data_IF_050501209283
#
_entry.id   IF_050501209283
#
_cell.length_a   1.000
_cell.length_b   1.000
_cell.length_c   1.000
_cell.angle_alpha   90.00
_cell.angle_beta   90.00
_cell.angle_gamma   90.00
#
_symmetry.space_group_name_H-M   'P 1'
#
loop_
_entity.id
_entity.type
_entity.pdbx_description
1 polymer ?
#
# COMPACT_ATOMS: atom_id res chain seq x y z
N UNK A 1 10.78 -42.58 -58.01
CA UNK A 1 9.80 -43.23 -57.05
C UNK A 1 10.12 -43.61 -55.64
N UNK A 2 10.42 -44.92 -55.54
CA UNK A 2 10.34 -45.79 -54.84
C UNK A 2 11.34 -45.03 -53.54
N UNK A 3 12.24 -44.15 -53.66
CA UNK A 3 13.56 -44.07 -53.02
C UNK A 3 12.62 -42.60 -51.94
N UNK A 4 11.58 -41.81 -52.70
CA UNK A 4 10.99 -40.68 -52.02
C UNK A 4 9.74 -41.02 -50.90
N UNK A 5 9.00 -42.63 -50.89
CA UNK A 5 8.52 -43.29 -51.00
C UNK A 5 8.94 -43.80 -49.16
N UNK A 6 9.70 -44.42 -49.67
CA UNK A 6 11.00 -45.02 -48.27
C UNK A 6 10.76 -44.05 -47.31
N UNK A 7 11.57 -42.97 -47.91
CA UNK A 7 12.06 -41.73 -46.94
C UNK A 7 10.94 -40.86 -46.30
N UNK A 8 9.37 -40.99 -46.78
CA UNK A 8 8.46 -40.54 -46.25
C UNK A 8 7.60 -41.52 -44.81
N UNK A 9 8.23 -42.49 -45.64
CA UNK A 9 7.81 -44.51 -44.53
C UNK A 9 8.78 -43.71 -43.55
N UNK A 10 9.64 -44.01 -43.29
CA UNK A 10 11.13 -43.31 -42.56
C UNK A 10 10.89 -42.22 -41.92
N UNK A 11 10.44 -40.88 -42.34
CA UNK A 11 10.02 -39.50 -41.53
C UNK A 11 9.09 -39.74 -40.89
N UNK A 12 8.17 -40.52 -41.47
CA UNK A 12 6.45 -41.06 -40.44
C UNK A 12 7.14 -41.94 -39.25
N UNK A 13 7.81 -42.63 -39.41
CA UNK A 13 8.35 -43.22 -38.57
C UNK A 13 9.08 -42.49 -37.21
N UNK A 14 9.62 -41.70 -37.67
CA UNK A 14 10.82 -41.12 -36.89
C UNK A 14 10.42 -40.23 -35.88
N UNK A 15 9.25 -39.19 -36.72
CA UNK A 15 7.62 -38.52 -36.04
C UNK A 15 7.05 -39.41 -35.19
N UNK A 16 6.43 -40.38 -35.43
CA UNK A 16 6.01 -40.62 -34.43
C UNK A 16 6.66 -41.48 -33.07
N UNK A 17 7.99 -42.10 -33.32
CA UNK A 17 8.47 -42.34 -32.10
C UNK A 17 9.06 -41.07 -31.34
N UNK A 18 8.66 -39.66 -31.89
CA UNK A 18 9.26 -38.74 -30.76
C UNK A 18 8.41 -38.10 -29.36
N UNK A 19 9.01 -38.41 -28.66
CA UNK A 19 8.19 -37.49 -27.15
C UNK A 19 8.09 -36.12 -26.57
N UNK A 20 9.22 -35.51 -27.24
CA UNK A 20 8.95 -34.10 -26.99
C UNK A 20 9.41 -33.33 -28.28
N UNK A 21 8.83 -31.83 -28.21
CA UNK A 21 8.91 -30.81 -29.17
C UNK A 21 10.46 -30.35 -29.62
N UNK A 22 10.98 -31.21 -28.96
CA UNK A 22 12.29 -30.26 -29.49
C UNK A 22 13.06 -31.17 -30.21
N UNK A 23 12.53 -32.71 -29.87
CA UNK A 23 13.44 -33.63 -30.72
C UNK A 23 12.48 -33.72 -32.15
N UNK A 24 11.27 -33.29 -32.14
CA UNK A 24 10.73 -33.15 -33.14
C UNK A 24 10.89 -32.24 -34.07
N UNK A 25 11.07 -30.79 -33.76
CA UNK A 25 12.28 -29.98 -34.26
C UNK A 25 13.37 -30.37 -35.04
N UNK A 26 14.29 -31.36 -34.25
CA UNK A 26 15.28 -31.68 -35.26
C UNK A 26 14.93 -32.52 -35.88
N UNK A 27 13.81 -33.25 -35.93
CA UNK A 27 13.29 -34.16 -37.25
C UNK A 27 12.91 -32.83 -38.35
N UNK A 28 11.97 -32.16 -38.38
CA UNK A 28 11.90 -31.33 -38.98
C UNK A 28 12.89 -30.53 -39.69
N UNK A 29 14.01 -30.01 -39.22
CA UNK A 29 15.13 -29.71 -39.63
C UNK A 29 15.68 -30.48 -40.41
N UNK A 30 15.85 -31.70 -40.44
CA UNK A 30 16.58 -33.12 -40.82
C UNK A 30 16.11 -33.47 -42.09
N UNK A 31 14.57 -33.32 -42.56
CA UNK A 31 13.57 -33.22 -43.37
C UNK A 31 13.20 -31.74 -44.55
N UNK A 32 13.33 -30.94 -44.09
CA UNK A 32 12.45 -29.98 -44.41
C UNK A 32 13.41 -28.62 -43.94
N UNK A 33 14.47 -28.84 -43.35
CA UNK A 33 15.30 -27.69 -43.11
C UNK A 33 16.33 -27.08 -44.57
N UNK A 34 16.57 -25.79 -44.39
CA UNK A 34 17.66 -25.54 -45.67
C UNK A 34 18.61 -26.36 -46.41
N UNK A 35 19.15 -27.40 -45.27
CA UNK A 35 19.97 -28.42 -46.19
C UNK A 35 18.94 -29.48 -45.69
N UNK A 36 18.14 -30.04 -45.71
CA UNK A 36 17.47 -30.77 -45.30
C UNK A 36 16.70 -31.77 -46.31
N UNK A 37 16.97 -32.85 -46.29
CA UNK A 37 16.60 -34.09 -47.66
C UNK A 37 15.51 -33.52 -48.98
N UNK A 38 14.52 -33.01 -48.37
CA UNK A 38 13.13 -32.69 -49.73
C UNK A 38 13.90 -30.87 -50.13
N UNK A 39 14.61 -30.22 -49.34
CA UNK A 39 15.14 -28.98 -49.77
C UNK A 39 16.59 -29.37 -50.93
N UNK A 40 17.12 -30.36 -50.56
CA UNK A 40 18.39 -31.17 -51.28
C UNK A 40 17.57 -31.66 -52.69
N UNK A 41 16.74 -32.53 -52.16
CA UNK A 41 16.14 -33.48 -53.46
C UNK A 41 15.57 -32.13 -54.65
N UNK A 42 15.05 -30.44 -53.91
CA UNK A 42 14.48 -29.38 -55.21
C UNK A 42 15.35 -28.70 -55.89
N UNK A 43 17.01 -28.63 -55.19
CA UNK A 43 18.02 -28.18 -55.63
C UNK A 43 18.34 -29.44 -56.51
N UNK A 44 18.00 -30.55 -57.04
CA UNK A 44 18.68 -31.50 -57.99
C UNK A 44 17.67 -31.10 -58.97
N UNK A 45 16.63 -30.64 -59.08
CA UNK A 45 15.65 -30.59 -59.98
C UNK A 45 16.52 -29.90 -61.50
N UNK A 46 17.30 -29.18 -60.98
CA UNK A 46 18.02 -28.44 -61.64
C UNK A 46 18.73 -29.07 -62.49
N UNK A 47 19.10 -30.40 -62.43
CA UNK A 47 19.55 -31.55 -63.76
C UNK A 47 19.08 -32.29 -64.40
N UNK A 48 17.53 -31.73 -64.37
CA UNK A 48 16.58 -32.95 -65.05
C UNK A 48 16.10 -32.12 -66.42
N UNK A 49 15.96 -32.31 -67.59
CA UNK A 49 15.26 -31.85 -68.19
C UNK A 49 13.96 -30.66 -68.26
N UNK A 50 13.79 -29.65 -68.86
CA UNK A 50 12.49 -28.73 -68.82
C UNK A 50 11.21 -29.82 -68.57
N UNK A 51 11.26 -30.95 -69.45
CA UNK A 51 9.69 -31.49 -69.57
C UNK A 51 9.59 -32.77 -68.16
N UNK A 52 10.79 -32.88 -67.46
CA UNK A 52 10.47 -33.65 -66.49
C UNK A 52 10.49 -32.98 -65.04
N UNK A 53 11.10 -31.65 -65.34
CA UNK A 53 11.24 -31.03 -63.73
C UNK A 53 9.69 -30.87 -63.20
N UNK A 54 8.33 -30.47 -64.13
CA UNK A 54 7.26 -30.39 -63.39
C UNK A 54 6.95 -31.79 -62.60
N UNK A 55 6.87 -32.64 -63.29
CA UNK A 55 6.55 -34.02 -62.54
C UNK A 55 7.12 -34.46 -61.79
N UNK A 56 8.40 -34.24 -61.90
CA UNK A 56 9.20 -34.67 -60.32
C UNK A 56 8.64 -33.43 -59.56
N UNK A 57 9.28 -32.53 -59.38
CA UNK A 57 8.66 -31.34 -58.35
C UNK A 57 7.15 -31.56 -57.50
N UNK A 58 6.21 -32.03 -58.69
CA UNK A 58 5.08 -32.07 -58.15
C UNK A 58 5.06 -33.24 -57.25
N UNK A 59 5.76 -34.54 -57.52
CA UNK A 59 5.92 -35.75 -56.80
C UNK A 59 7.14 -35.45 -55.54
N UNK A 60 7.64 -34.34 -54.91
CA UNK A 60 8.43 -34.02 -54.33
C UNK A 60 7.79 -33.33 -53.18
N UNK A 61 7.25 -32.54 -54.10
CA UNK A 61 6.08 -31.28 -53.30
C UNK A 61 5.06 -32.34 -52.62
N UNK A 62 4.75 -33.17 -53.31
CA UNK A 62 3.51 -34.03 -52.58
C UNK A 62 4.60 -35.05 -50.98
N UNK A 63 5.59 -35.43 -51.55
CA UNK A 63 6.29 -36.18 -50.58
C UNK A 63 6.23 -34.77 -49.39
N UNK A 64 6.79 -34.12 -49.23
CA UNK A 64 7.30 -32.87 -48.81
C UNK A 64 6.31 -32.53 -47.75
N UNK A 65 4.88 -32.99 -48.16
CA UNK A 65 3.63 -32.02 -47.42
C UNK A 65 3.05 -33.42 -46.91
N UNK A 66 2.85 -34.33 -47.32
CA UNK A 66 2.79 -35.42 -46.40
C UNK A 66 3.79 -35.85 -45.11
N UNK A 67 5.48 -35.24 -44.99
CA UNK A 67 5.90 -34.98 -43.82
C UNK A 67 5.46 -33.95 -43.04
N UNK A 68 5.04 -32.86 -43.80
CA UNK A 68 4.54 -31.74 -42.61
C UNK A 68 3.52 -31.90 -41.96
N UNK A 69 2.52 -32.67 -43.20
CA UNK A 69 1.09 -33.02 -42.09
C UNK A 69 1.17 -33.77 -41.04
N UNK A 70 1.70 -34.58 -41.37
CA UNK A 70 2.58 -35.61 -40.26
C UNK A 70 3.41 -34.85 -38.87
N UNK A 71 4.74 -34.02 -39.29
CA UNK A 71 4.71 -32.86 -38.03
C UNK A 71 3.65 -32.37 -37.56
N UNK A 72 3.33 -31.90 -37.98
CA UNK A 72 1.75 -31.01 -37.68
C UNK A 72 1.28 -31.34 -36.80
N UNK A 73 0.36 -32.72 -37.20
CA UNK A 73 -0.24 -33.56 -36.42
C UNK A 73 0.28 -33.71 -35.06
N UNK A 74 1.75 -34.73 -34.87
CA UNK A 74 2.11 -34.96 -33.72
C UNK A 74 2.65 -33.78 -32.83
N UNK A 75 3.15 -32.70 -33.86
CA UNK A 75 3.16 -31.20 -32.78
C UNK A 75 1.75 -31.01 -31.80
N UNK A 76 0.94 -31.03 -32.47
CA UNK A 76 -0.50 -31.25 -31.83
C UNK A 76 -0.44 -31.55 -30.88
N UNK A 77 -0.59 -33.09 -30.94
CA UNK A 77 -0.92 -34.04 -30.14
C UNK A 77 0.33 -34.10 -29.07
N UNK A 78 1.44 -33.52 -28.90
CA UNK A 78 2.41 -33.82 -28.05
C UNK A 78 2.31 -32.04 -27.03
N UNK A 79 1.91 -31.23 -27.52
CA UNK A 79 0.97 -29.92 -27.42
C UNK A 79 -0.03 -29.92 -26.23
N UNK A 80 -1.16 -31.13 -26.65
CA UNK A 80 -2.28 -31.41 -26.18
C UNK A 80 -1.74 -32.38 -25.05
N UNK A 81 -0.71 -33.38 -25.36
CA UNK A 81 -0.19 -34.32 -23.88
C UNK A 81 0.60 -33.29 -22.73
N UNK A 82 1.05 -32.35 -23.25
CA UNK A 82 1.77 -31.36 -22.27
C UNK A 82 0.62 -30.49 -21.50
N UNK A 83 -0.40 -29.93 -21.87
CA UNK A 83 -1.20 -29.44 -21.62
C UNK A 83 -2.14 -30.14 -20.76
N UNK A 84 -2.17 -31.43 -21.15
CA UNK A 84 -2.98 -32.55 -20.48
C UNK A 84 -2.22 -33.21 -18.63
N UNK A 85 -1.56 -32.90 -19.06
CA UNK A 85 -0.30 -32.93 -17.77
C UNK A 85 0.13 -31.78 -16.85
N UNK A 86 0.05 -30.96 -17.47
CA UNK A 86 -0.09 -29.39 -16.63
C UNK A 86 -1.51 -29.30 -16.08
N UNK A 87 -2.72 -29.32 -16.60
CA UNK A 87 -3.77 -29.48 -16.09
C UNK A 87 -4.20 -30.45 -15.11
N UNK A 88 -4.10 -32.06 -14.99
CA UNK A 88 -3.94 -32.69 -14.15
C UNK A 88 -2.81 -32.25 -13.30
N UNK A 89 -1.58 -31.85 -13.19
CA UNK A 89 -1.26 -31.27 -12.08
C UNK A 89 -1.58 -30.31 -11.30
N UNK A 90 -2.64 -29.51 -11.81
CA UNK A 90 -2.99 -28.11 -11.45
C UNK A 90 -4.67 -28.44 -11.44
N UNK A 91 -4.83 -29.71 -10.65
CA UNK A 91 -6.46 -29.96 -10.29
C UNK A 91 -7.00 -29.51 -9.20
N UNK A 92 -7.94 -29.04 -9.06
CA UNK A 92 -8.20 -28.30 -7.93
C UNK A 92 -9.20 -29.19 -7.50
N UNK A 93 -9.29 -28.93 -5.96
CA UNK A 93 -10.42 -30.20 -5.76
C UNK A 93 -11.87 -29.06 -5.15
N UNK A 94 -12.69 -29.38 -6.18
CA UNK A 94 -13.93 -28.91 -6.21
C UNK A 94 -14.74 -29.47 -5.34
N UNK A 95 -14.48 -30.11 -4.81
CA UNK A 95 -15.42 -30.76 -3.85
C UNK A 95 -15.77 -29.99 -2.45
N UNK A 96 -14.81 -28.95 -1.88
CA UNK A 96 -14.33 -28.03 -1.02
C UNK A 96 -15.69 -27.03 -1.16
N UNK A 97 -16.22 -26.73 -0.03
CA UNK A 97 -17.42 -25.58 0.14
C UNK A 97 -17.23 -24.62 -0.60
N UNK A 98 -18.00 -23.80 -1.76
CA UNK A 98 -18.39 -23.09 -1.88
C UNK A 98 -17.74 -21.27 -1.58
N UNK A 99 -17.18 -20.62 -2.03
CA UNK A 99 -17.03 -19.32 -1.55
C UNK A 99 -17.68 -18.72 -0.30
N UNK A 100 -17.06 -19.02 1.15
CA UNK A 100 -17.58 -18.11 1.92
C UNK A 100 -18.01 -16.91 1.99
N UNK A 101 -19.10 -16.62 2.38
CA UNK A 101 -19.71 -14.80 2.23
C UNK A 101 -18.59 -14.57 3.62
N UNK A 102 -17.96 -13.79 2.16
CA UNK A 102 -16.98 -12.85 3.36
C UNK A 102 -17.52 -11.85 3.98
N UNK A 103 -17.00 -12.12 5.60
CA UNK A 103 -17.94 -11.00 6.64
C UNK A 103 -17.12 -9.81 6.47
N UNK A 104 -17.65 -8.39 6.20
CA UNK A 104 -16.56 -7.30 6.19
C UNK A 104 -15.73 -7.06 7.39
N UNK A 105 -14.76 -6.06 7.72
CA UNK A 105 -13.84 -5.60 8.85
C UNK A 105 -14.06 -3.82 8.45
N UNK A 106 -13.38 -4.10 9.49
CA UNK A 106 -13.09 -2.02 10.04
C UNK A 106 -12.12 -1.40 9.16
N UNK A 107 -12.21 -0.46 8.78
CA UNK A 107 -11.30 0.42 7.76
C UNK A 107 -9.93 0.27 8.69
N UNK A 108 -8.66 0.01 8.30
CA UNK A 108 -7.50 -0.20 9.42
C UNK A 108 -7.34 1.46 10.00
N UNK A 109 -7.79 2.52 9.41
CA UNK A 109 -7.78 4.05 10.10
C UNK A 109 -8.96 3.80 11.16
N UNK A 110 -9.95 2.82 11.29
CA UNK A 110 -11.01 3.22 11.96
C UNK A 110 -10.79 2.24 13.42
N UNK A 111 -9.48 1.04 13.24
CA UNK A 111 -9.57 0.06 13.91
C UNK A 111 -8.39 0.75 14.84
N UNK A 112 -7.77 1.63 13.92
CA UNK A 112 -6.47 2.55 14.99
C UNK A 112 -6.74 3.26 15.33
N UNK A 113 -8.27 4.33 15.45
CA UNK A 113 -8.71 5.11 15.99
C UNK A 113 -9.22 4.86 17.35
N UNK A 114 -10.23 3.59 16.99
CA UNK A 114 -10.86 2.80 18.21
C UNK A 114 -9.82 2.19 19.48
N UNK A 115 -8.53 2.05 18.73
CA UNK A 115 -7.47 1.30 19.93
C UNK A 115 -6.51 2.42 20.55
N UNK A 116 -6.66 3.45 20.09
CA UNK A 116 -5.93 4.71 20.69
C UNK A 116 -7.37 5.11 21.42
N UNK A 117 -8.41 5.12 21.16
CA UNK A 117 -9.46 5.84 22.24
C UNK A 117 -9.49 5.11 23.04
N UNK A 118 -9.44 3.26 23.11
CA UNK A 118 -9.16 2.55 24.43
C UNK A 118 -7.92 2.69 25.33
N UNK A 119 -6.74 2.48 24.58
CA UNK A 119 -5.70 2.92 25.02
C UNK A 119 -5.79 4.24 26.23
N UNK A 120 -6.15 5.32 25.58
CA UNK A 120 -6.31 6.39 26.32
C UNK A 120 -7.41 6.92 27.54
N UNK A 121 -8.54 5.99 26.95
CA UNK A 121 -9.92 5.72 28.36
C UNK A 121 -9.23 4.86 28.81
N UNK A 122 -8.44 4.14 29.00
CA UNK A 122 -8.17 3.20 30.04
C UNK A 122 -7.21 3.83 30.91
N UNK A 123 -6.72 4.96 30.33
CA UNK A 123 -5.25 6.04 31.19
C UNK A 123 -6.33 7.30 31.72
N UNK A 124 -7.76 7.20 31.52
CA UNK A 124 -8.81 8.15 31.83
C UNK A 124 -8.60 9.80 31.26
N UNK A 125 -8.23 9.19 30.11
CA UNK A 125 -8.27 10.67 29.11
C UNK A 125 -10.13 10.46 28.23
N UNK A 126 -10.72 11.22 28.63
CA UNK A 126 -12.31 11.69 27.39
C UNK A 126 -11.82 11.80 26.50
N UNK A 127 -12.93 10.95 25.42
CA UNK A 127 -12.88 11.53 23.97
C UNK A 127 -14.03 12.70 23.52
N UNK A 128 -13.44 13.50 23.34
CA UNK A 128 -14.41 14.88 22.88
C UNK A 128 -14.17 14.93 21.15
N UNK A 129 -14.94 15.96 20.64
CA UNK A 129 -15.27 15.70 19.35
C UNK A 129 -15.60 17.65 19.18
N UNK A 130 -14.88 18.03 18.13
CA UNK A 130 -15.10 19.39 17.55
C UNK A 130 -16.11 19.49 16.06
N UNK A 131 -16.30 20.85 15.66
CA UNK A 131 -16.26 21.22 14.08
C UNK A 131 -14.77 20.93 13.48
N UNK A 132 -15.16 20.09 12.11
CA UNK A 132 -14.23 20.51 10.78
C UNK A 132 -14.22 21.59 10.10
N UNK A 133 -14.80 22.33 10.38
CA UNK A 133 -15.22 24.05 9.06
C UNK A 133 -14.72 24.99 11.13
N UNK A 134 -13.58 25.43 11.11
CA UNK A 134 -13.48 26.05 11.88
C UNK A 134 -13.13 28.16 11.27
N UNK A 135 -13.10 28.53 12.81
CA UNK A 135 -12.72 30.42 12.52
C UNK A 135 -11.57 30.29 13.12
N UNK A 136 -10.67 31.33 12.96
CA UNK A 136 -9.53 31.99 13.07
C UNK A 136 -8.77 31.95 14.47
N UNK A 137 -9.79 32.05 15.45
CA UNK A 137 -9.77 32.22 17.28
C UNK A 137 -9.01 30.67 17.02
N UNK A 138 -10.13 29.67 17.03
CA UNK A 138 -9.93 28.54 17.61
C UNK A 138 -8.65 27.49 16.42
N UNK A 139 -8.55 27.82 15.24
CA UNK A 139 -7.44 27.33 14.87
C UNK A 139 -6.53 28.51 14.71
N UNK A 140 -6.37 29.24 15.02
CA UNK A 140 -4.84 29.71 14.88
C UNK A 140 -4.67 30.88 16.41
N UNK A 141 -5.67 31.89 16.59
CA UNK A 141 -5.49 32.44 17.63
C UNK A 141 -4.76 32.32 18.70
N UNK A 142 -5.75 31.71 19.29
CA UNK A 142 -5.68 31.05 20.80
C UNK A 142 -4.81 29.77 20.68
N UNK A 143 -4.34 29.27 19.92
CA UNK A 143 -2.91 28.48 19.88
C UNK A 143 -1.87 29.36 19.97
N UNK A 144 -1.53 30.63 20.09
CA UNK A 144 -0.30 31.19 19.97
C UNK A 144 -0.05 30.95 18.70
N UNK A 145 -0.60 30.96 17.36
CA UNK A 145 0.07 31.15 16.33
C UNK A 145 -0.32 32.66 15.60
N UNK A 146 1.01 33.39 14.96
CA UNK A 146 0.96 34.71 14.95
C UNK A 146 1.01 34.79 13.87
N UNK A 147 0.29 35.87 13.11
CA UNK A 147 -0.25 36.20 12.14
C UNK A 147 0.06 36.12 10.85
N UNK A 148 1.44 35.81 11.18
CA UNK A 148 2.31 35.78 9.47
C UNK A 148 3.09 34.64 9.72
N UNK A 149 2.69 33.40 10.31
CA UNK A 149 2.77 31.78 11.01
C UNK A 149 2.68 31.54 9.28
N UNK A 150 3.20 31.22 8.78
CA UNK A 150 3.19 30.06 7.27
C UNK A 150 2.28 29.44 7.60
N UNK A 151 1.60 28.49 8.28
CA UNK A 151 0.36 27.97 8.29
C UNK A 151 -0.95 28.61 8.00
N UNK A 152 -1.08 29.64 8.06
CA UNK A 152 -2.36 30.71 7.49
C UNK A 152 -1.93 31.14 6.11
N UNK A 153 -1.12 30.38 5.75
CA UNK A 153 -0.94 30.67 4.09
C UNK A 153 -2.08 30.19 3.53
N UNK A 154 -2.78 30.39 2.23
CA UNK A 154 -3.46 30.03 1.25
C UNK A 154 -3.12 27.99 0.77
N UNK A 155 -1.30 28.21 0.60
CA UNK A 155 -0.73 27.24 0.85
C UNK A 155 -0.94 26.15 1.38
N UNK A 156 -1.10 26.38 2.58
CA UNK A 156 -1.30 25.25 3.37
C UNK A 156 -2.75 24.66 4.27
N UNK A 157 -3.89 26.04 4.12
CA UNK A 157 -4.90 25.99 4.68
C UNK A 157 -6.00 26.08 3.68
N UNK A 158 -7.30 25.29 3.54
CA UNK A 158 -8.11 25.62 2.72
C UNK A 158 -9.35 26.14 3.50
N UNK A 159 -9.64 27.48 2.97
CA UNK A 159 -10.35 28.59 3.17
C UNK A 159 -11.55 28.22 2.61
N UNK A 160 -12.83 28.89 3.33
CA UNK A 160 -14.17 29.30 2.66
C UNK A 160 -14.24 30.61 2.60
N UNK A 161 -13.99 31.48 3.40
CA UNK A 161 -13.65 33.07 3.53
C UNK A 161 -12.52 33.24 4.44
N UNK A 162 -12.43 34.47 4.64
CA UNK A 162 -11.20 34.94 4.99
C UNK A 162 -11.60 34.60 6.86
N UNK A 163 -12.72 34.65 7.24
CA UNK A 163 -12.91 33.68 8.31
C UNK A 163 -13.23 32.41 8.95
N UNK A 164 -13.41 31.78 7.86
CA UNK A 164 -13.66 30.24 8.28
C UNK A 164 -12.50 29.56 7.09
N UNK A 165 -12.60 28.32 7.59
CA UNK A 165 -11.48 27.72 6.98
C UNK A 165 -11.69 25.98 7.84
N UNK A 166 -11.58 24.97 6.61
CA UNK A 166 -11.41 23.52 7.12
C UNK A 166 -9.87 23.51 8.14
N UNK A 167 -10.13 22.88 9.55
CA UNK A 167 -9.74 22.56 10.60
C UNK A 167 -8.12 22.21 10.01
N UNK A 168 -7.17 22.43 10.16
CA UNK A 168 -5.73 21.95 9.67
C UNK A 168 -5.34 21.06 10.86
N UNK A 169 -5.59 21.05 12.34
CA UNK A 169 -5.48 20.07 13.36
C UNK A 169 -6.93 19.68 14.08
N UNK A 170 -6.51 18.99 15.58
CA UNK A 170 -8.03 18.95 16.20
C UNK A 170 -7.71 20.07 17.06
N UNK A 171 -6.70 20.41 17.50
CA UNK A 171 -6.30 21.58 18.45
C UNK A 171 -7.53 22.37 18.91
N UNK A 172 -8.26 22.90 17.47
CA UNK A 172 -9.39 23.90 18.20
C UNK A 172 -10.60 23.14 19.14
N UNK A 173 -10.77 21.61 19.39
CA UNK A 173 -11.27 21.02 19.98
C UNK A 173 -11.05 21.10 21.68
N UNK A 174 -9.61 21.14 21.83
CA UNK A 174 -9.02 21.32 22.80
C UNK A 174 -9.03 23.01 23.76
N UNK A 175 -9.39 23.81 22.51
CA UNK A 175 -9.95 25.27 22.84
C UNK A 175 -10.75 25.47 23.41
N UNK A 176 -12.15 24.58 22.59
CA UNK A 176 -13.16 24.71 22.93
C UNK A 176 -13.75 24.12 24.18
N UNK A 177 -12.67 22.52 24.82
CA UNK A 177 -13.39 22.33 25.70
C UNK A 177 -12.98 23.10 26.96
N UNK A 178 -11.96 23.94 27.06
CA UNK A 178 -10.94 25.20 27.86
C UNK A 178 -11.68 25.77 28.06
N UNK A 179 -12.53 26.57 27.23
CA UNK A 179 -13.44 27.41 27.10
C UNK A 179 -14.92 26.94 28.04
N UNK A 180 -15.05 25.82 28.13
CA UNK A 180 -16.15 25.40 29.07
C UNK A 180 -15.89 24.51 30.51
N UNK A 181 -14.83 24.28 30.27
CA UNK A 181 -14.34 23.40 31.42
C UNK A 181 -12.96 23.97 32.26
N UNK A 182 -13.11 23.89 33.44
CA UNK A 182 -12.34 23.88 34.72
C UNK A 182 -11.14 22.95 34.80
N UNK A 183 -10.14 23.51 35.00
CA UNK A 183 -9.14 21.71 34.77
C UNK A 183 -9.65 21.05 36.86
N UNK A 184 -9.50 19.97 36.76
CA UNK A 184 -8.66 18.98 36.05
C UNK A 184 -9.34 18.75 34.23
N UNK A 185 -8.37 18.82 33.56
CA UNK A 185 -8.93 18.49 32.22
C UNK A 185 -8.09 17.15 31.86
N UNK A 186 -8.21 16.07 30.83
CA UNK A 186 -8.13 15.23 30.54
C UNK A 186 -8.19 14.30 29.25
N UNK A 187 -8.19 15.30 28.16
CA UNK A 187 -8.83 14.87 26.83
C UNK A 187 -8.31 14.27 25.67
N UNK A 188 -8.67 13.70 24.82
CA UNK A 188 -8.15 13.34 23.69
C UNK A 188 -9.27 13.85 22.35
N UNK A 189 -8.82 14.31 21.20
CA UNK A 189 -9.59 14.80 20.13
C UNK A 189 -8.95 14.05 18.60
N UNK A 190 -9.84 12.85 18.26
CA UNK A 190 -9.52 11.90 17.65
C UNK A 190 -10.62 12.91 16.19
N UNK A 191 -10.49 12.63 14.85
CA UNK A 191 -10.71 13.76 13.69
C UNK A 191 -10.08 14.02 12.99
N UNK A 192 -10.94 13.89 11.45
CA UNK A 192 -10.07 14.70 10.72
C UNK A 192 -9.94 15.82 10.23
N UNK A 193 -8.89 16.28 9.64
CA UNK A 193 -7.88 17.39 9.29
C UNK A 193 -7.85 17.78 7.94
N UNK A 194 -6.95 18.89 7.56
CA UNK A 194 -7.19 18.88 6.48
C UNK A 194 -5.84 20.18 5.89
N UNK A 195 -5.09 19.60 5.29
CA UNK A 195 -4.17 20.71 4.72
C UNK A 195 -4.02 20.42 3.26
N UNK A 196 -2.92 21.46 2.46
CA UNK A 196 -3.21 21.72 1.12
C UNK A 196 -1.85 21.01 0.61
N UNK A 197 -1.58 19.58 1.12
CA UNK A 197 -0.10 18.92 0.60
C UNK A 197 -0.66 16.80 0.26
N UNK A 198 -0.13 17.05 -0.84
CA UNK A 198 -0.36 15.54 -1.55
C UNK A 198 0.77 14.57 -1.66
N UNK A 199 1.91 13.82 -1.33
CA UNK A 199 2.65 13.10 -1.75
C UNK A 199 2.42 11.73 -1.24
N UNK A 200 3.52 10.36 -1.13
CA UNK A 200 3.05 9.00 -0.98
C UNK A 200 2.96 9.50 0.96
N UNK A 201 3.32 10.35 1.64
CA UNK A 201 3.31 10.68 3.00
C UNK A 201 1.95 11.62 3.46
N UNK A 202 1.67 12.32 2.58
CA UNK A 202 0.50 13.39 2.72
C UNK A 202 -0.35 13.75 1.92
N UNK A 203 -2.03 13.47 2.47
CA UNK A 203 -3.01 13.60 1.24
C UNK A 203 -3.54 15.06 2.26
N UNK A 204 -4.48 15.64 1.13
CA UNK A 204 -5.18 16.55 1.32
C UNK A 204 -6.12 16.62 2.84
N UNK A 205 -7.22 15.30 3.32
CA UNK A 205 -7.49 14.95 4.30
C UNK A 205 -6.93 14.17 4.72
N UNK A 206 -6.16 13.92 5.88
CA UNK A 206 -5.95 12.88 6.84
C UNK A 206 -6.61 13.07 8.68
N UNK A 207 -6.25 11.85 9.35
CA UNK A 207 -6.85 11.83 10.53
C UNK A 207 -5.92 12.04 11.62
N UNK A 208 -6.40 12.82 12.67
CA UNK A 208 -5.26 13.25 13.73
C UNK A 208 -5.95 12.88 14.89
N UNK A 209 -5.17 12.68 15.80
CA UNK A 209 -5.49 12.36 17.54
C UNK A 209 -4.42 13.16 18.13
N UNK A 210 -5.50 14.36 18.95
CA UNK A 210 -4.36 15.35 20.00
C UNK A 210 -5.16 15.03 21.06
N UNK A 211 -3.90 14.79 22.15
CA UNK A 211 -4.32 14.89 23.47
C UNK A 211 -3.95 16.35 24.33
N UNK A 212 -4.88 16.48 25.52
CA UNK A 212 -4.40 17.71 26.08
C UNK A 212 -4.98 16.67 27.74
N UNK A 213 -3.73 17.33 28.73
CA UNK A 213 -4.17 17.80 30.27
C UNK A 213 -3.63 18.67 30.63
N UNK A 214 -4.68 19.33 31.50
CA UNK A 214 -4.26 20.48 32.29
C UNK A 214 -4.44 20.16 33.77
N UNK A 215 -3.71 20.37 34.76
CA UNK A 215 -3.84 20.14 35.96
C UNK A 215 -3.22 21.01 36.47
N UNK A 216 -3.12 21.31 38.29
CA UNK A 216 -2.61 22.07 39.00
C UNK A 216 -0.43 21.69 38.99
N UNK A 217 -0.68 19.99 38.61
CA UNK A 217 1.08 19.81 39.01
C UNK A 217 1.59 18.94 37.65
N UNK A 218 1.15 19.17 36.14
CA UNK A 218 1.02 18.68 35.08
C UNK A 218 2.87 19.07 34.54
N UNK A 219 3.29 18.03 33.86
CA UNK A 219 5.05 17.90 34.10
C UNK A 219 4.95 17.34 33.03
N UNK A 220 6.28 17.71 32.51
CA UNK A 220 7.24 17.17 30.66
C UNK A 220 7.59 15.87 31.67
N UNK A 221 7.61 15.62 32.58
CA UNK A 221 8.21 13.52 33.02
C UNK A 221 6.97 12.44 33.12
N UNK A 222 5.82 13.46 33.20
CA UNK A 222 4.52 12.71 33.54
C UNK A 222 3.88 12.51 31.13
N UNK A 223 3.82 13.26 30.99
CA UNK A 223 4.13 13.77 29.46
C UNK A 223 5.15 12.61 28.84
N UNK A 224 6.03 12.30 29.29
CA UNK A 224 6.82 11.10 28.68
C UNK A 224 5.99 9.80 29.10
N UNK A 225 6.25 9.60 29.90
CA UNK A 225 5.58 8.34 30.72
C UNK A 225 4.30 7.77 30.04
N UNK A 226 3.70 9.24 30.21
CA UNK A 226 2.29 8.49 29.42
C UNK A 226 2.53 8.09 27.31
N UNK A 227 3.56 8.84 27.17
CA UNK A 227 3.49 8.55 25.56
C UNK A 227 4.85 7.21 25.61
N UNK A 228 5.60 6.99 26.40
CA UNK A 228 6.06 5.67 26.22
C UNK A 228 5.32 4.33 26.61
N UNK A 229 4.18 4.57 27.83
CA UNK A 229 2.98 3.61 27.45
C UNK A 229 2.20 3.52 26.81
N UNK A 230 1.58 4.52 26.27
CA UNK A 230 0.98 4.46 24.75
C UNK A 230 1.41 4.10 23.69
N UNK A 231 3.38 4.52 24.00
CA UNK A 231 3.54 3.87 22.15
C UNK A 231 3.67 2.22 22.30
N UNK A 232 4.29 1.67 23.64
CA UNK A 232 4.20 0.31 23.77
C UNK A 232 3.34 -0.49 23.33
N UNK A 233 1.78 0.12 24.71
CA UNK A 233 0.82 -0.61 24.02
C UNK A 233 0.47 -0.46 23.07
N UNK A 234 0.45 0.35 22.03
CA UNK A 234 0.11 0.23 20.38
C UNK A 234 0.30 -0.72 19.39
N UNK A 235 2.18 -0.51 19.81
CA UNK A 235 2.46 -1.44 18.73
C UNK A 235 2.83 -2.83 19.26
N UNK A 236 2.82 -2.93 20.81
CA UNK A 236 2.93 -4.50 21.31
C UNK A 236 3.91 -5.17 21.32
N UNK A 237 5.11 -3.87 21.36
CA UNK A 237 6.68 -3.92 21.11
C UNK A 237 7.27 -2.95 22.09
N UNK A 238 8.33 -3.61 22.77
CA UNK A 238 9.12 -2.94 23.68
C UNK A 238 10.20 -1.59 22.41
N UNK A 239 9.82 -1.04 22.24
CA UNK A 239 10.28 0.11 21.29
C UNK A 239 11.17 0.83 22.08
N UNK A 240 12.33 0.95 21.27
CA UNK A 240 13.65 2.38 21.64
C UNK A 240 12.82 3.77 21.38
N UNK A 241 12.47 4.66 21.61
CA UNK A 241 11.89 5.63 21.72
C UNK A 241 12.48 7.02 22.57
N UNK A 242 12.41 8.02 21.27
CA UNK A 242 13.27 9.09 21.55
C UNK A 242 12.80 10.36 21.64
N UNK A 243 12.80 11.65 22.60
CA UNK A 243 12.71 12.60 22.82
C UNK A 243 13.91 13.54 21.92
N UNK A 244 13.35 14.53 21.02
CA UNK A 244 13.84 15.42 20.34
C UNK A 244 13.48 17.00 20.82
N UNK A 245 14.00 18.20 21.28
CA UNK A 245 13.98 19.36 21.07
C UNK A 245 13.54 19.66 19.40
N UNK A 246 11.89 20.50 19.59
CA UNK A 246 11.26 20.76 18.62
C UNK A 246 10.79 22.01 19.08
N UNK A 247 9.97 22.80 18.04
CA UNK A 247 9.39 23.73 18.53
C UNK A 247 7.83 24.34 17.85
N UNK A 248 7.04 24.72 18.76
CA UNK A 248 5.25 24.77 17.83
C UNK A 248 5.29 25.58 18.86
N UNK A 249 4.03 27.04 18.25
CA UNK A 249 3.66 28.08 19.16
C UNK A 249 2.78 27.88 20.12
N UNK A 250 2.09 26.46 20.40
CA UNK A 250 1.49 26.20 21.60
C UNK A 250 1.90 25.48 22.63
N UNK A 251 3.05 25.08 22.30
CA UNK A 251 3.66 24.69 23.25
C UNK A 251 4.97 25.10 23.54
N UNK A 252 5.44 25.20 25.14
CA UNK A 252 7.19 25.18 25.71
C UNK A 252 7.41 24.69 26.94
N UNK A 253 8.44 23.76 27.31
CA UNK A 253 8.74 23.02 26.05
C UNK A 253 8.22 22.49 24.75
N UNK A 254 8.81 22.25 23.70
CA UNK A 254 8.16 21.53 22.37
C UNK A 254 9.34 20.11 22.26
N UNK A 255 8.63 19.17 22.31
CA UNK A 255 9.57 18.05 21.73
C UNK A 255 8.41 17.01 20.38
N UNK A 256 9.33 16.66 19.69
CA UNK A 256 9.46 15.55 18.73
C UNK A 256 9.63 14.11 19.13
N UNK A 257 8.74 12.98 19.38
CA UNK A 257 9.32 11.32 19.44
C UNK A 257 9.19 10.98 18.28
N UNK A 258 10.16 10.11 18.54
CA UNK A 258 10.61 9.36 17.53
C UNK A 258 10.70 7.61 17.90
N UNK A 259 10.46 6.46 17.14
CA UNK A 259 10.74 5.44 17.36
C UNK A 259 11.83 4.37 16.61
N UNK A 260 12.42 3.49 17.02
CA UNK A 260 13.28 3.29 16.10
C UNK A 260 12.67 1.87 15.45
N UNK A 261 12.57 1.77 14.05
CA UNK A 261 12.17 1.37 13.14
C UNK A 261 13.54 -0.25 13.33
N UNK A 262 12.46 -1.16 12.52
CA UNK A 262 13.06 -2.63 12.66
C UNK A 262 14.74 -2.32 11.53
N UNK A 263 14.78 -1.24 10.51
CA UNK A 263 15.58 -1.33 9.88
C UNK A 263 16.64 -0.29 10.40
N UNK A 264 16.92 -0.14 11.38
CA UNK A 264 17.92 0.65 12.58
C UNK A 264 17.49 1.97 12.30
N UNK A 265 16.18 2.78 11.48
CA UNK A 265 16.35 4.01 11.44
C UNK A 265 14.96 4.76 12.54
N UNK A 266 15.20 6.14 12.79
CA UNK A 266 14.51 6.46 13.65
C UNK A 266 12.96 7.18 12.72
N UNK A 267 12.06 7.05 13.05
CA UNK A 267 10.91 7.82 12.37
C UNK A 267 9.84 8.20 13.34
N UNK A 268 9.94 9.87 12.99
CA UNK A 268 9.13 10.27 13.81
C UNK A 268 7.74 10.08 13.76
N UNK A 269 6.65 9.78 14.87
CA UNK A 269 5.23 9.45 15.14
C UNK A 269 4.56 10.43 15.92
N UNK A 270 5.01 11.27 16.52
CA UNK A 270 4.20 12.41 17.38
C UNK A 270 4.90 14.13 17.68
N UNK A 271 4.55 14.65 17.57
CA UNK A 271 4.67 15.91 18.41
C UNK A 271 4.01 16.07 19.83
N UNK A 272 4.72 16.65 21.06
CA UNK A 272 4.32 16.89 21.81
C UNK A 272 4.97 18.00 23.06
N UNK A 273 4.44 18.61 24.09
CA UNK A 273 5.19 19.63 24.93
C UNK A 273 3.83 20.39 25.78
N UNK A 274 4.74 20.90 26.72
CA UNK A 274 3.92 21.49 27.75
C UNK A 274 3.26 22.77 27.17
N UNK A 275 1.59 22.61 27.55
CA UNK A 275 0.96 24.15 26.97
C UNK A 275 1.64 25.27 26.92
N UNK A 276 1.88 26.18 26.51
CA UNK A 276 2.49 27.71 26.23
C UNK A 276 1.63 28.09 27.15
N UNK A 277 1.79 29.33 28.15
CA UNK A 277 1.25 30.07 29.12
C UNK A 277 0.07 30.53 28.52
N UNK A 278 0.44 31.28 27.00
CA UNK A 278 -0.43 32.02 26.55
C UNK A 278 -1.64 31.11 25.70
N UNK A 279 -1.66 30.22 25.45
CA UNK A 279 -2.75 28.99 25.35
C UNK A 279 -3.66 29.28 26.09
N UNK A 280 -3.38 28.99 27.59
CA UNK A 280 -4.61 29.05 28.51
C UNK A 280 -4.75 30.53 29.10
N UNK A 281 -4.21 31.51 29.03
CA UNK A 281 -4.56 32.65 29.12
C UNK A 281 -5.75 32.99 28.19
N UNK A 282 -5.86 32.52 27.14
CA UNK A 282 -6.40 32.87 25.80
C UNK A 282 -8.08 31.97 25.96
N UNK A 283 -7.99 31.29 26.78
CA UNK A 283 -9.33 30.45 27.65
C UNK A 283 -9.34 30.65 29.06
N UNK A 284 -9.20 31.85 29.43
CA UNK A 284 -9.32 32.27 30.88
C UNK A 284 -8.72 31.92 32.15
N UNK A 285 -8.04 30.56 31.42
CA UNK A 285 -7.28 29.26 32.21
C UNK A 285 -6.29 30.15 33.29
N UNK A 286 -5.49 30.22 34.42
CA UNK A 286 -4.83 30.87 35.21
C UNK A 286 -3.39 29.95 34.77
N UNK A 287 -2.55 30.58 34.15
CA UNK A 287 -0.95 30.04 34.09
C UNK A 287 -0.69 29.91 35.05
N UNK A 288 -0.59 30.28 36.21
CA UNK A 288 -0.32 30.44 37.69
C UNK A 288 -0.41 29.50 38.42
N UNK A 289 -1.62 29.13 38.21
CA UNK A 289 -2.76 27.84 39.05
C UNK A 289 -2.08 26.65 38.39
N UNK A 290 -2.31 26.57 36.96
CA UNK A 290 -2.35 24.98 36.20
C UNK A 290 -1.16 25.22 35.36
N UNK A 291 -0.66 24.46 35.13
CA UNK A 291 -0.35 23.52 34.02
C UNK A 291 -0.71 22.73 33.17
N UNK A 292 -0.47 22.47 31.66
CA UNK A 292 -0.63 21.33 30.69
C UNK A 292 0.38 20.84 30.09
N UNK A 293 -0.09 19.68 29.30
CA UNK A 293 0.59 19.42 28.57
C UNK A 293 -0.25 18.64 27.16
N UNK A 294 0.28 18.84 26.25
CA UNK A 294 -0.42 18.46 24.73
C UNK A 294 0.53 17.53 24.07
N UNK A 295 -0.21 16.96 23.07
CA UNK A 295 0.60 15.71 22.07
C UNK A 295 -0.36 15.52 21.15
N UNK A 296 0.24 15.81 19.59
CA UNK A 296 -0.70 15.16 18.78
C UNK A 296 -0.08 14.11 17.67
N UNK A 297 -0.59 13.53 16.88
CA UNK A 297 -0.20 12.74 16.13
C UNK A 297 -0.99 11.76 14.90
N UNK A 298 -0.56 11.69 13.77
CA UNK A 298 -1.41 11.25 12.61
C UNK A 298 -1.48 9.68 12.86
N UNK A 299 -2.91 9.71 12.49
CA UNK A 299 -3.37 8.06 12.68
C UNK A 299 -3.13 7.58 11.60
N UNK A 300 -3.37 7.84 10.42
CA UNK A 300 -2.73 7.10 8.87
C UNK A 300 -0.73 6.66 9.48
N UNK A 301 -0.18 7.49 10.09
CA UNK A 301 1.35 7.56 10.26
C UNK A 301 1.46 6.36 11.15
N UNK A 302 0.82 5.70 12.13
CA UNK A 302 0.77 4.90 13.40
C UNK A 302 0.28 3.82 12.45
N UNK A 303 -1.08 3.77 11.68
CA UNK A 303 -1.41 2.92 10.83
C UNK A 303 -0.37 1.82 10.09
N UNK A 304 0.12 3.02 9.06
CA UNK A 304 1.29 2.66 8.48
C UNK A 304 2.55 1.49 9.02
N UNK A 305 2.69 2.55 9.99
CA UNK A 305 3.64 1.68 11.17
C UNK A 305 3.18 -0.04 11.58
N UNK A 306 2.02 0.06 12.35
CA UNK A 306 1.50 -0.44 12.93
C UNK A 306 1.84 -2.06 11.54
N UNK A 307 0.85 -1.61 10.84
CA UNK A 307 0.67 -3.06 9.49
C UNK A 307 1.92 -2.21 8.34
N UNK A 308 2.81 -2.16 8.16
CA UNK A 308 4.02 -2.21 7.32
C UNK A 308 3.47 -1.90 6.23
N UNK A 309 2.10 -0.83 5.89
CA UNK A 309 1.66 -0.06 4.66
C UNK A 309 2.90 1.06 4.43
N UNK A 310 3.21 1.14 3.29
CA UNK A 310 4.14 1.98 2.55
C UNK A 310 3.68 3.40 1.89
N UNK A 311 2.80 2.75 1.34
CA UNK A 311 2.33 4.49 0.91
C UNK A 311 0.51 4.73 1.68
N UNK A 312 0.85 6.22 1.99
CA UNK A 312 -0.46 6.57 2.96
C UNK A 312 -1.95 6.49 1.68
N UNK A 313 -1.61 6.88 0.41
CA UNK A 313 -2.62 6.60 -0.21
C UNK A 313 -3.91 5.84 -0.27
N UNK A 314 -2.98 4.43 -0.30
CA UNK A 314 -3.97 3.01 -0.35
C UNK A 314 -5.35 2.91 0.58
N UNK A 315 -4.70 3.59 2.19
CA UNK A 315 -6.10 3.83 2.76
C UNK A 315 -7.01 4.68 1.85
N UNK A 316 -7.36 5.23 1.05
CA UNK A 316 -7.45 6.25 0.56
C UNK A 316 -8.65 5.82 -0.76
N UNK A 317 -7.72 5.03 -1.34
CA UNK A 317 -8.49 4.25 -2.53
C UNK A 317 -9.42 3.30 -2.61
N UNK A 318 -9.95 2.69 -1.70
CA UNK A 318 -10.72 2.03 -1.49
C UNK A 318 -10.82 0.15 -2.17
N UNK A 319 -9.25 0.19 -2.47
CA UNK A 319 -8.80 -1.30 -3.38
C UNK A 319 -9.61 -2.52 -2.52
N UNK A 320 -10.63 -2.65 -2.66
CA UNK A 320 -10.96 -3.81 -1.83
C UNK A 320 -9.68 -5.32 -1.26
N UNK A 321 -8.84 -5.61 -2.20
CA UNK A 321 -8.43 -6.62 -2.06
C UNK A 321 -6.65 -5.63 -1.36
N UNK A 322 -6.97 -4.18 -0.98
CA UNK A 322 -6.03 -3.88 0.23
C UNK A 322 -6.93 -4.26 1.33
N UNK A 323 -8.20 -3.69 1.40
CA UNK A 323 -9.04 -3.70 2.66
C UNK A 323 -9.62 -5.08 3.19
N UNK A 324 -9.29 -6.05 2.51
CA UNK A 324 -9.61 -7.30 2.51
C UNK A 324 -8.62 -7.78 4.09
N UNK A 325 -7.44 -7.10 3.90
CA UNK A 325 -6.74 -7.65 4.73
C UNK A 325 -6.50 -7.16 5.97
N UNK A 326 -7.70 -6.42 6.57
CA UNK A 326 -7.76 -6.42 7.71
C UNK A 326 -8.84 -6.53 8.44
N UNK A 327 -9.31 -8.14 8.53
CA UNK A 327 -10.04 -8.75 9.09
C UNK A 327 -10.00 -9.00 10.02
#
# INVERSE_FOLDING_TARGET
MQQLEEVVGQAKAEIEGVSDIAALDEIRVKYLGKKGFFTEQMKGLGALSPEERPAAGAVINQAKQLVQDALNARREALEVAVLNQKLAAETIDISLPGRRIENGGLHPVTRTIERIERLFGEMGFKVERGPEIEDGFHNFDALNIPAHHPARTDHDTFYFNPDLMLRTHTSGVQIRTMEHQQPPIRIIAPGRVYRNDYDMTHTPMFHQVEGLLVDEHASFTELKGILHDFLRNYFEEDLTIRFRPSYFPFTEPSAEVDVMGKNGKWLEVLGCGMVHPNVLRSVGIDPEKYSGFAFGMGIERLTMLRYGVNDLRAFFENDLRFLKQFK
#
